data_IF_505575409799
#
_entry.id   IF_505575409799
#
_cell.length_a   1.000
_cell.length_b   1.000
_cell.length_c   1.000
_cell.angle_alpha   90.00
_cell.angle_beta   90.00
_cell.angle_gamma   90.00
#
_symmetry.space_group_name_H-M   'P 1'
#
loop_
_entity.id
_entity.type
_entity.pdbx_description
1 polymer ?
#
# COMPACT_ATOMS: atom_id res chain seq x y z
N UNK A 1 6.80 7.66 18.87
CA UNK A 1 7.83 7.55 17.78
C UNK A 1 8.74 6.95 18.08
N UNK A 2 9.64 6.82 19.08
CA UNK A 2 10.50 6.18 19.74
C UNK A 2 10.11 4.70 19.93
N UNK A 3 8.69 4.34 20.23
CA UNK A 3 8.65 2.81 20.25
C UNK A 3 8.00 2.04 18.41
N UNK A 4 7.88 2.74 17.75
CA UNK A 4 8.01 3.05 16.30
C UNK A 4 9.06 2.80 15.56
N UNK A 5 10.30 3.28 16.32
CA UNK A 5 11.76 3.25 15.43
C UNK A 5 12.03 2.25 16.09
N UNK A 6 12.08 1.64 17.29
CA UNK A 6 11.99 0.80 17.89
C UNK A 6 11.86 -0.39 17.06
N UNK A 7 10.33 -0.82 16.95
CA UNK A 7 9.57 -1.74 16.34
C UNK A 7 10.36 -1.72 15.02
N UNK A 8 10.54 -1.09 14.23
CA UNK A 8 11.21 -0.67 12.82
C UNK A 8 12.86 -1.26 13.22
N UNK A 9 13.79 -1.12 13.64
CA UNK A 9 14.99 -1.95 14.37
C UNK A 9 15.03 -3.29 14.56
N UNK A 10 14.10 -3.46 14.82
CA UNK A 10 13.90 -5.00 15.31
C UNK A 10 13.15 -5.78 14.79
N UNK A 11 12.46 -5.18 13.77
CA UNK A 11 11.46 -6.15 12.48
C UNK A 11 11.15 -5.70 11.59
N UNK A 12 12.10 -4.59 10.98
CA UNK A 12 11.60 -4.43 9.81
C UNK A 12 13.27 -4.24 8.85
N UNK A 13 13.05 -4.83 7.39
CA UNK A 13 13.92 -4.43 6.68
C UNK A 13 13.87 -3.96 5.31
N UNK A 14 14.82 -3.48 4.92
CA UNK A 14 14.60 -2.53 3.55
C UNK A 14 14.14 -3.67 2.43
N UNK A 15 13.02 -3.59 1.75
CA UNK A 15 11.79 -4.21 1.15
C UNK A 15 11.11 -4.50 1.03
N UNK A 16 10.48 -4.41 2.94
CA UNK A 16 9.20 -4.37 3.70
C UNK A 16 8.20 -3.80 2.85
N UNK A 17 7.38 -4.36 2.53
CA UNK A 17 6.13 -3.53 2.08
C UNK A 17 5.00 -3.89 2.94
N UNK A 18 4.52 -2.30 3.68
CA UNK A 18 3.90 -1.93 4.41
C UNK A 18 2.31 -1.25 4.15
N UNK A 19 1.04 -1.90 4.95
CA UNK A 19 -0.34 -1.71 4.26
C UNK A 19 -0.53 -1.31 5.58
N UNK A 20 -1.74 -0.19 5.46
CA UNK A 20 -2.54 0.15 6.75
C UNK A 20 -3.96 0.14 6.26
N UNK A 21 -4.65 0.17 7.23
CA UNK A 21 -5.96 0.89 7.24
C UNK A 21 -5.88 2.97 7.05
N UNK A 22 -5.70 3.67 6.36
CA UNK A 22 -5.86 4.77 6.23
C UNK A 22 -7.17 5.15 6.09
N UNK A 23 -7.76 6.57 6.93
CA UNK A 23 -9.18 6.82 6.67
C UNK A 23 -8.57 8.22 5.67
N UNK A 24 -8.51 8.48 4.58
CA UNK A 24 -8.01 9.12 3.51
C UNK A 24 -9.39 9.64 3.28
N UNK A 25 -10.03 10.70 3.33
CA UNK A 25 -11.39 11.34 3.38
C UNK A 25 -10.99 12.69 2.23
N UNK A 26 -12.54 12.63 0.78
CA UNK A 26 -12.45 13.49 -0.15
C UNK A 26 -13.49 14.08 0.25
N UNK A 27 -13.55 15.43 -0.54
CA UNK A 27 -15.06 16.45 -0.35
C UNK A 27 -14.86 17.22 1.19
N UNK A 28 -13.83 17.48 1.47
CA UNK A 28 -13.61 18.28 2.63
C UNK A 28 -14.00 17.40 3.87
N UNK A 29 -13.50 16.18 3.81
CA UNK A 29 -13.79 15.28 5.03
C UNK A 29 -15.01 14.56 5.21
N UNK A 30 -15.95 14.64 3.94
CA UNK A 30 -17.03 14.42 4.39
C UNK A 30 -17.26 12.83 4.09
N UNK A 31 -16.38 12.62 2.63
CA UNK A 31 -16.78 11.16 1.80
C UNK A 31 -15.48 10.26 2.17
N UNK A 32 -15.15 8.97 2.93
CA UNK A 32 -14.16 8.45 3.62
C UNK A 32 -13.51 7.00 2.37
N UNK A 33 -13.30 7.76 1.10
CA UNK A 33 -13.17 7.30 -0.05
C UNK A 33 -12.25 5.73 -0.18
N UNK A 34 -11.28 6.36 0.70
CA UNK A 34 -9.48 4.84 0.75
C UNK A 34 -10.63 3.58 1.34
N UNK A 35 -11.52 3.86 2.58
CA UNK A 35 -12.69 2.74 3.29
C UNK A 35 -13.64 2.15 2.58
N UNK A 36 -14.07 3.07 1.35
CA UNK A 36 -15.17 2.75 0.80
C UNK A 36 -14.25 1.94 -0.36
N UNK A 37 -13.53 1.99 -1.03
CA UNK A 37 -12.43 1.77 -1.72
C UNK A 37 -12.20 -0.11 -1.20
N UNK A 38 -11.64 -0.05 0.13
CA UNK A 38 -11.19 -0.93 0.29
C UNK A 38 -12.58 -1.94 0.60
N UNK A 39 -13.71 -1.59 1.48
CA UNK A 39 -14.98 -2.41 1.48
C UNK A 39 -15.20 -3.37 0.05
N UNK A 40 -15.24 -2.35 -1.05
CA UNK A 40 -15.50 -2.99 -2.85
C UNK A 40 -14.46 -3.56 -2.59
N UNK A 41 -13.32 -3.78 -2.89
CA UNK A 41 -12.05 -4.15 -2.60
C UNK A 41 -12.22 -5.89 -1.75
N UNK A 42 -12.91 -5.85 -0.71
CA UNK A 42 -13.44 -6.62 0.25
C UNK A 42 -11.78 -6.68 1.23
N UNK A 43 -11.04 -5.65 1.67
CA UNK A 43 -9.83 -5.56 2.09
C UNK A 43 -10.06 -4.74 3.20
N UNK A 44 -9.09 -5.55 3.69
CA UNK A 44 -8.80 -4.43 5.54
C UNK A 44 -7.43 -3.72 5.29
N UNK A 45 -6.96 -3.55 4.10
CA UNK A 45 -5.97 -2.31 4.00
C UNK A 45 -6.50 -1.28 2.91
N UNK A 46 -6.08 0.27 2.98
CA UNK A 46 -6.64 0.87 2.66
C UNK A 46 -5.01 1.55 1.25
N UNK A 47 -3.77 1.60 2.42
CA UNK A 47 -2.86 2.24 2.00
C UNK A 47 -1.79 1.32 1.82
N UNK A 48 -0.60 1.38 1.13
CA UNK A 48 0.81 0.60 0.95
C UNK A 48 1.63 1.65 1.11
N UNK A 49 2.92 1.07 1.16
CA UNK A 49 4.27 1.75 1.14
C UNK A 49 5.43 0.85 0.96
N UNK A 50 6.53 1.45 0.84
CA UNK A 50 7.57 0.62 0.61
C UNK A 50 8.85 1.14 1.74
N UNK A 51 9.17 0.10 2.61
CA UNK A 51 10.26 0.58 3.57
C UNK A 51 11.33 0.48 2.92
N UNK A 52 11.96 1.34 3.67
CA UNK A 52 13.78 1.39 3.55
C UNK A 52 14.56 2.68 4.67
N UNK A 53 15.52 1.51 4.50
CA UNK A 53 16.78 1.81 5.63
C UNK A 53 17.83 2.88 4.99
N UNK A 54 18.04 4.01 5.27
CA UNK A 54 18.75 5.36 4.30
C UNK A 54 19.59 5.56 5.45
N UNK A 55 20.57 5.78 5.53
CA UNK A 55 21.27 6.48 6.32
C UNK A 55 21.29 5.99 7.71
N UNK A 56 20.85 4.90 8.08
CA UNK A 56 20.21 4.51 9.58
C UNK A 56 19.36 4.92 9.79
N UNK A 57 18.29 5.76 8.98
CA UNK A 57 16.90 6.19 8.98
C UNK A 57 15.88 5.43 8.57
N UNK A 58 14.65 4.53 9.12
CA UNK A 58 13.55 4.33 8.78
C UNK A 58 12.81 4.98 7.74
N UNK A 59 12.69 4.72 7.12
CA UNK A 59 11.70 5.67 5.60
C UNK A 59 10.52 5.21 4.97
N UNK A 60 9.68 5.70 4.63
CA UNK A 60 8.38 4.94 3.50
C UNK A 60 8.61 5.41 2.83
N UNK A 61 8.76 4.86 1.22
CA UNK A 61 8.07 5.73 0.11
C UNK A 61 6.64 5.08 -0.04
N UNK A 62 5.71 6.33 0.04
CA UNK A 62 4.42 5.86 -0.47
C UNK A 62 3.76 7.15 -1.71
N UNK A 63 2.87 7.56 -1.51
CA UNK A 63 1.92 8.50 -2.17
C UNK A 63 0.90 9.37 -1.66
N UNK A 64 0.69 10.13 -1.51
CA UNK A 64 -0.80 11.10 -0.90
C UNK A 64 -1.07 12.14 -1.87
N UNK A 65 -1.88 12.61 -1.97
CA UNK A 65 -2.79 13.75 -2.50
C UNK A 65 -2.02 14.68 -3.06
N UNK A 66 -0.96 15.23 -2.36
CA UNK A 66 -0.09 15.80 -2.80
C UNK A 66 1.53 15.44 -3.38
N UNK A 67 1.47 14.17 -4.12
CA UNK A 67 2.29 13.14 -4.49
C UNK A 67 3.27 11.99 -3.90
N UNK A 68 4.24 11.73 -4.76
CA UNK A 68 5.17 10.87 -4.13
C UNK A 68 5.85 11.58 -2.94
N UNK A 69 5.72 10.60 -1.70
CA UNK A 69 6.41 11.23 -0.83
C UNK A 69 7.81 9.83 -0.41
N UNK A 70 8.29 10.78 0.57
CA UNK A 70 9.46 9.80 1.33
C UNK A 70 9.39 11.06 2.85
N UNK A 71 8.79 9.82 3.78
CA UNK A 71 9.26 10.51 5.52
C UNK A 71 9.31 9.08 6.04
N UNK A 72 9.51 9.46 7.54
CA UNK A 72 10.39 8.94 8.79
C UNK A 72 8.97 7.64 8.80
N UNK A 73 9.37 6.10 9.17
CA UNK A 73 8.20 5.33 9.27
C UNK A 73 7.35 5.50 10.12
N UNK A 74 8.05 6.39 11.64
CA UNK A 74 6.99 6.56 12.98
C UNK A 74 6.19 7.59 12.59
N UNK A 75 6.34 8.46 11.26
CA UNK A 75 5.84 9.78 10.99
C UNK A 75 4.67 8.90 9.93
N UNK A 76 4.67 7.60 9.05
CA UNK A 76 4.02 7.30 8.06
C UNK A 76 2.99 6.26 8.80
N UNK A 77 3.33 5.63 9.95
CA UNK A 77 2.18 5.00 10.93
C UNK A 77 1.29 5.71 12.09
N UNK A 78 1.46 7.06 11.69
CA UNK A 78 0.32 8.15 12.59
C UNK A 78 -1.04 8.16 11.93
N UNK A 79 -1.03 8.35 10.72
CA UNK A 79 -2.31 7.70 9.76
C UNK A 79 -2.97 6.96 9.71
N UNK A 80 -2.22 5.30 10.74
CA UNK A 80 -3.40 4.11 10.83
C UNK A 80 -4.41 4.80 11.42
N UNK A 81 -5.30 4.13 11.52
CA UNK A 81 -6.94 4.06 12.26
C UNK A 81 -7.23 2.48 12.68
N UNK A 82 -6.55 1.48 11.75
CA UNK A 82 -7.01 -0.01 12.25
C UNK A 82 -5.88 -0.30 12.10
N UNK A 83 -6.11 -1.57 10.70
CA UNK A 83 -5.33 -2.69 10.74
C UNK A 83 -3.88 -2.29 9.95
N UNK A 84 -2.55 -2.99 10.16
CA UNK A 84 -1.63 -2.74 10.28
C UNK A 84 -1.34 -4.27 9.54
N UNK A 85 -0.26 -4.34 8.18
CA UNK A 85 0.23 -5.66 7.58
C UNK A 85 1.50 -5.18 7.01
N UNK A 86 2.15 -6.00 7.29
CA UNK A 86 4.16 -5.72 7.00
C UNK A 86 4.33 -7.45 6.57
N UNK A 87 4.47 -7.13 4.80
CA UNK A 87 4.96 -8.42 3.92
C UNK A 87 6.48 -7.98 3.60
N UNK A 88 7.24 -9.31 3.50
CA UNK A 88 8.04 -9.00 3.03
C UNK A 88 8.59 -9.81 1.29
N UNK A 89 9.56 -9.69 0.51
CA UNK A 89 9.91 -10.67 -0.57
C UNK A 89 10.54 -11.80 0.22
N UNK A 90 9.53 -13.11 -0.14
CA UNK A 90 10.73 -14.25 0.12
C UNK A 90 11.84 -14.07 -0.72
N UNK A 91 13.20 -15.17 -0.03
CA UNK A 91 14.69 -15.39 -0.02
C UNK A 91 14.91 -15.12 -1.21
N UNK A 92 14.43 -16.23 -2.62
CA UNK A 92 14.34 -16.27 -3.98
C UNK A 92 14.00 -14.64 -4.49
N UNK A 93 13.23 -13.63 -4.24
CA UNK A 93 12.78 -12.57 -4.52
C UNK A 93 13.33 -11.28 -4.27
N UNK A 94 14.40 -11.33 -3.28
CA UNK A 94 14.61 -10.31 -2.41
C UNK A 94 16.06 -9.53 -3.35
N UNK A 95 16.41 -9.82 -4.40
CA UNK A 95 17.46 -9.49 -5.35
C UNK A 95 16.64 -8.12 -6.32
N UNK A 96 15.56 -8.37 -6.22
CA UNK A 96 15.03 -7.18 -6.35
C UNK A 96 14.84 -5.72 -5.85
N UNK A 97 14.99 -5.62 -4.25
CA UNK A 97 14.52 -4.77 -3.32
C UNK A 97 15.31 -3.55 -3.49
N UNK A 98 17.00 -3.82 -4.12
CA UNK A 98 17.52 -2.73 -4.49
C UNK A 98 16.79 -1.95 -5.50
N UNK A 99 16.45 -2.44 -7.14
CA UNK A 99 16.19 -1.79 -7.95
C UNK A 99 14.57 -1.20 -7.75
N UNK A 100 13.77 -1.64 -6.55
CA UNK A 100 12.48 -1.35 -5.90
C UNK A 100 12.77 -0.20 -5.38
N UNK A 101 13.61 0.06 -4.71
CA UNK A 101 13.75 1.54 -4.08
C UNK A 101 14.26 2.52 -4.51
N UNK A 102 15.48 1.86 -5.59
CA UNK A 102 16.24 3.03 -6.71
C UNK A 102 14.52 3.60 -7.26
N UNK A 103 13.72 3.14 -7.76
CA UNK A 103 12.66 3.44 -8.41
C UNK A 103 11.76 4.51 -7.61
N UNK A 104 11.30 3.65 -6.31
CA UNK A 104 10.73 4.91 -5.62
C UNK A 104 11.50 5.66 -5.12
N UNK A 105 12.69 6.21 -5.12
CA UNK A 105 13.75 7.43 -4.53
C UNK A 105 13.48 8.11 -6.02
N UNK A 106 13.41 7.88 -7.06
CA UNK A 106 13.63 8.67 -8.54
C UNK A 106 12.23 9.12 -8.71
N UNK A 107 10.83 7.96 -8.57
CA UNK A 107 9.67 8.72 -8.53
C UNK A 107 9.37 9.79 -7.71
N UNK A 108 10.19 9.75 -6.02
CA UNK A 108 10.30 11.02 -5.08
C UNK A 108 11.01 12.17 -5.65
N UNK A 109 12.13 11.98 -6.33
CA UNK A 109 12.81 13.12 -6.19
C UNK A 109 12.42 13.76 -7.57
N UNK A 110 11.63 13.34 -8.14
CA UNK A 110 11.02 13.77 -9.88
C UNK A 110 9.61 14.46 -9.20
N UNK A 111 9.31 14.21 -7.59
CA UNK A 111 8.03 14.78 -7.30
C UNK A 111 6.98 14.40 -7.84
N UNK A 112 6.80 13.00 -8.89
CA UNK A 112 5.33 12.35 -9.10
C UNK A 112 4.15 12.68 -8.99
N UNK A 113 3.16 13.35 -9.28
CA UNK A 113 1.61 13.66 -8.81
C UNK A 113 1.58 12.63 -8.27
N UNK A 114 -0.04 12.40 -7.55
CA UNK A 114 -0.60 11.67 -7.19
C UNK A 114 -1.88 11.56 -8.34
N UNK A 115 -1.85 10.60 -8.50
CA UNK A 115 -3.25 9.73 -9.39
C UNK A 115 -4.24 9.87 -8.65
N UNK A 116 -5.50 10.43 -8.67
CA UNK A 116 -6.91 10.70 -8.27
C UNK A 116 -7.65 9.81 -8.88
N UNK A 117 -7.39 9.24 -10.31
CA UNK A 117 -7.90 8.56 -11.25
C UNK A 117 -7.97 7.06 -11.05
N UNK A 118 -6.85 6.65 -10.72
CA UNK A 118 -6.88 5.15 -10.80
C UNK A 118 -6.08 4.90 -11.89
N UNK A 119 -5.61 5.74 -13.23
CA UNK A 119 -5.58 4.94 -14.59
C UNK A 119 -4.25 5.02 -14.49
N UNK A 120 -4.02 3.72 -14.85
CA UNK A 120 -2.55 2.78 -14.95
C UNK A 120 -1.27 3.83 -15.92
N UNK A 121 -0.36 4.26 -15.88
CA UNK A 121 0.44 4.53 -16.61
C UNK A 121 2.15 5.13 -15.76
N UNK A 122 2.36 6.18 -16.15
CA UNK A 122 3.97 6.58 -15.58
C UNK A 122 3.97 8.24 -15.49
N UNK A 123 3.24 8.52 -15.64
CA UNK A 123 3.62 10.02 -15.28
C UNK A 123 2.58 9.94 -13.97
N UNK A 124 1.94 9.32 -13.14
CA UNK A 124 1.36 9.48 -12.06
C UNK A 124 1.34 8.55 -11.26
N UNK A 125 0.95 8.21 -9.82
CA UNK A 125 0.79 6.93 -9.16
C UNK A 125 0.01 7.42 -8.06
N UNK A 126 -0.52 6.21 -7.86
CA UNK A 126 -1.12 6.32 -6.30
C UNK A 126 -0.30 4.77 -6.00
N UNK A 127 -0.77 4.78 -4.18
CA UNK A 127 -0.13 3.95 -3.29
C UNK A 127 0.29 2.80 -4.05
N UNK A 128 -0.77 1.94 -4.27
CA UNK A 128 -0.99 0.53 -4.74
C UNK A 128 0.18 0.03 -5.93
N UNK A 129 0.10 1.35 -6.58
CA UNK A 129 0.59 1.38 -8.28
C UNK A 129 1.84 1.80 -7.78
N UNK A 130 2.26 2.70 -7.46
CA UNK A 130 4.16 3.01 -6.44
C UNK A 130 4.93 1.72 -6.61
N UNK A 131 4.09 1.13 -5.37
CA UNK A 131 4.78 -0.61 -5.03
C UNK A 131 4.86 -1.57 -5.84
N UNK A 132 3.66 -1.75 -6.60
CA UNK A 132 3.96 -2.47 -7.36
C UNK A 132 4.91 -2.67 -8.72
N UNK A 133 4.89 -1.06 -9.11
CA UNK A 133 6.13 -0.51 -10.25
C UNK A 133 7.02 -0.76 -9.76
N UNK A 134 7.22 -0.48 -8.98
CA UNK A 134 9.17 -0.48 -8.20
C UNK A 134 9.61 -2.06 -8.28
N UNK A 135 8.75 -2.52 -7.60
CA UNK A 135 9.34 -4.19 -8.19
C UNK A 135 9.26 -4.42 -9.55
N UNK A 136 8.00 -4.59 -10.58
CA UNK A 136 8.09 -4.87 -11.61
C UNK A 136 8.83 -4.04 -12.28
N UNK A 137 9.92 -3.09 -12.10
CA UNK A 137 10.62 -2.16 -12.36
C UNK A 137 12.16 -3.09 -12.50
N UNK A 138 12.08 -3.43 -11.36
CA UNK A 138 12.97 -4.61 -10.70
C UNK A 138 13.22 -5.64 -11.11
N UNK A 139 12.40 -6.40 -12.24
CA UNK A 139 11.49 -7.65 -12.49
C UNK A 139 10.94 -8.50 -11.87
N UNK A 140 10.29 -8.02 -10.66
CA UNK A 140 9.52 -8.97 -9.97
C UNK A 140 7.86 -8.26 -9.70
N UNK A 141 7.35 -9.12 -10.62
CA UNK A 141 5.83 -8.76 -10.73
C UNK A 141 5.02 -9.02 -9.42
N UNK A 142 4.36 -8.25 -8.72
CA UNK A 142 3.96 -8.64 -6.92
C UNK A 142 2.54 -8.83 -7.32
N UNK A 143 1.99 -8.35 -8.04
CA UNK A 143 0.59 -8.51 -8.58
C UNK A 143 -0.15 -7.75 -9.61
N UNK A 144 -1.18 -8.44 -10.65
CA UNK A 144 -1.37 -7.97 -11.90
C UNK A 144 -2.41 -7.06 -11.38
N UNK A 145 -3.03 -5.88 -12.36
CA UNK A 145 -3.62 -5.08 -12.53
C UNK A 145 -5.49 -5.73 -12.94
N UNK A 146 -6.02 -5.55 -11.54
CA UNK A 146 -7.92 -6.02 -11.73
C UNK A 146 -8.68 -4.99 -12.73
N UNK A 147 -9.72 -5.30 -13.07
CA UNK A 147 -10.67 -4.39 -14.06
C UNK A 147 -11.45 -4.61 -12.45
N UNK A 148 -11.98 -2.87 -12.48
CA UNK A 148 -12.45 -2.54 -11.16
C UNK A 148 -14.48 -2.98 -11.36
N UNK A 149 -14.66 -3.56 -12.58
CA UNK A 149 -15.85 -4.54 -12.29
C UNK A 149 -15.72 -5.39 -12.12
N UNK A 150 -14.22 -5.87 -11.72
CA UNK A 150 -14.34 -7.57 -11.32
C UNK A 150 -14.13 -7.51 -9.56
N UNK A 151 -14.38 -6.55 -9.16
CA UNK A 151 -14.27 -5.83 -7.42
C UNK A 151 -14.80 -7.19 -7.19
N UNK A 152 -14.70 -7.29 -5.57
CA UNK A 152 -15.52 -8.59 -5.00
C UNK A 152 -16.79 -8.05 -4.61
N UNK A 153 -16.94 -6.62 -4.72
CA UNK A 153 -18.47 -6.56 -3.87
C UNK A 153 -18.90 -5.03 -4.57
N UNK A 154 -18.55 -4.95 -5.31
CA UNK A 154 -18.77 -3.98 -6.61
C UNK A 154 -20.41 -3.98 -6.68
N UNK A 155 -21.01 -4.98 -7.03
CA UNK A 155 -21.97 -5.15 -6.60
C UNK A 155 -23.11 -4.59 -6.01
N UNK A 156 -22.37 -4.90 -4.47
CA UNK A 156 -23.45 -4.36 -3.42
C UNK A 156 -22.76 -2.86 -3.16
N UNK A 157 -22.34 -2.46 -3.74
CA UNK A 157 -21.95 -0.73 -3.97
C UNK A 157 -22.23 -0.40 -5.18
N UNK A 158 -23.13 -1.00 -5.89
CA UNK A 158 -23.59 -0.18 -7.28
C UNK A 158 -23.49 1.54 -7.07
N UNK A 159 -24.64 2.00 -6.07
CA UNK A 159 -24.78 3.14 -6.55
C UNK A 159 -23.80 4.12 -6.50
N UNK A 160 -22.32 4.10 -4.95
CA UNK A 160 -21.41 4.37 -5.26
C UNK A 160 -20.57 4.79 -6.36
N UNK A 161 -20.42 2.99 -6.96
CA UNK A 161 -19.70 3.03 -8.30
C UNK A 161 -20.22 3.85 -9.05
N UNK A 162 -21.61 4.17 -9.55
CA UNK A 162 -22.57 4.66 -10.19
C UNK A 162 -22.11 6.70 -10.20
N UNK A 163 -21.90 6.80 -8.77
CA UNK A 163 -21.73 7.89 -8.71
C UNK A 163 -20.15 8.56 -8.56
N UNK A 164 -19.02 7.59 -8.99
CA UNK A 164 -18.09 7.49 -8.83
C UNK A 164 -17.98 7.63 -10.78
N UNK A 165 -18.43 6.75 -11.60
CA UNK A 165 -18.24 7.02 -12.98
C UNK A 165 -18.98 8.16 -13.44
N UNK A 166 -20.19 8.82 -12.82
CA UNK A 166 -20.56 10.08 -13.40
C UNK A 166 -19.68 10.96 -12.94
N UNK A 167 -19.06 11.22 -11.51
CA UNK A 167 -18.31 12.29 -10.88
C UNK A 167 -16.51 12.31 -11.07
N UNK A 168 -15.97 11.09 -10.91
CA UNK A 168 -14.36 11.09 -10.90
C UNK A 168 -14.18 10.04 -12.46
N UNK A 169 -15.33 9.75 -12.89
CA UNK A 169 -14.96 9.46 -14.58
C UNK A 169 -14.51 7.64 -14.41
N UNK A 170 -14.62 7.10 -13.22
CA UNK A 170 -14.08 6.02 -13.17
C UNK A 170 -15.14 5.30 -14.23
N UNK A 171 -13.96 4.12 -15.07
CA UNK A 171 -14.92 3.14 -16.02
C UNK A 171 -14.40 1.80 -15.79
N UNK A 172 -16.03 0.84 -15.62
CA UNK A 172 -16.01 -0.69 -15.04
C UNK A 172 -14.56 -1.72 -15.84
N UNK A 173 -14.34 -1.04 -17.25
CA UNK A 173 -13.28 -1.65 -17.46
C UNK A 173 -12.09 -1.54 -17.17
N UNK A 174 -11.80 0.26 -16.46
CA UNK A 174 -10.34 0.44 -16.20
C UNK A 174 -9.74 -0.68 -15.36
N UNK A 175 -8.23 -0.99 -15.94
CA UNK A 175 -7.92 -1.95 -14.73
C UNK A 175 -6.78 -1.12 -13.41
N UNK A 176 -6.53 -1.44 -12.79
CA UNK A 176 -6.35 -0.71 -11.19
C UNK A 176 -5.05 -1.89 -10.54
N UNK A 177 -4.40 -1.79 -9.89
CA UNK A 177 -3.54 -2.68 -9.04
C UNK A 177 -4.53 -1.93 -7.59
N UNK A 178 -4.97 -2.91 -6.91
CA UNK A 178 -5.47 -2.89 -5.74
C UNK A 178 -4.76 -3.52 -4.71
N UNK A 179 -5.05 -2.67 -3.21
CA UNK A 179 -4.36 -3.46 -1.75
C UNK A 179 -4.18 -5.13 -1.85
N UNK A 180 -5.89 -5.12 -1.96
CA UNK A 180 -6.35 -6.71 -2.54
C UNK A 180 -6.57 -6.99 -0.64
N UNK A 181 -6.37 -8.58 -0.80
CA UNK A 181 -7.11 -9.38 0.14
C UNK A 181 -6.47 -10.55 0.09
N UNK A 182 -6.65 -11.65 0.53
CA UNK A 182 -6.50 -12.83 1.13
C UNK A 182 -6.48 -13.67 -0.81
N UNK A 183 -6.98 -13.53 -1.13
CA UNK A 183 -7.19 -14.11 -2.71
C UNK A 183 -6.33 -13.12 -3.64
N UNK A 184 -6.59 -12.16 -4.03
CA UNK A 184 -6.17 -11.43 -5.21
C UNK A 184 -5.67 -9.96 -4.59
N UNK A 185 -4.59 -8.97 -5.65
CA UNK A 185 -3.77 -7.72 -5.63
C UNK A 185 -2.78 -7.92 -4.58
N UNK A 186 -2.24 -7.02 -4.32
CA UNK A 186 -0.92 -7.08 -3.67
C UNK A 186 -0.49 -7.84 -2.08
N UNK A 187 -1.58 -8.10 -1.45
CA UNK A 187 -1.57 -8.61 -0.15
C UNK A 187 -1.54 -9.99 -0.68
N UNK A 188 -2.44 -10.77 -1.30
CA UNK A 188 -2.14 -11.52 -1.73
C UNK A 188 -1.38 -11.97 -2.98
N UNK A 189 0.01 -11.12 -3.08
CA UNK A 189 1.06 -12.10 -3.74
C UNK A 189 1.73 -13.00 -3.24
N UNK A 190 2.11 -14.52 -4.23
CA UNK A 190 2.50 -15.54 -3.73
C UNK A 190 4.19 -15.41 -3.27
N UNK A 191 4.52 -13.86 -3.88
CA UNK A 191 6.13 -13.80 -3.60
C UNK A 191 6.74 -13.25 -2.52
N UNK A 192 5.91 -12.96 -1.30
CA UNK A 192 5.65 -12.23 -0.30
C UNK A 192 5.46 -13.16 0.58
N UNK A 193 5.66 -13.12 2.06
CA UNK A 193 6.18 -13.31 3.42
C UNK A 193 5.35 -12.18 4.44
N UNK A 194 5.02 -13.15 5.09
CA UNK A 194 3.89 -12.04 6.25
C UNK A 194 4.77 -11.97 7.33
N UNK A 195 5.39 -10.49 7.77
CA UNK A 195 6.27 -10.67 9.35
C UNK A 195 5.55 -10.04 10.16
N UNK A 196 4.21 -9.15 10.03
CA UNK A 196 3.44 -9.03 11.03
C UNK A 196 2.09 -8.85 10.37
N UNK A 197 1.23 -9.13 11.07
CA UNK A 197 -0.54 -8.61 10.87
C UNK A 197 -1.24 -8.31 12.09
N UNK A 198 -1.43 -7.31 12.44
CA UNK A 198 -2.39 -6.87 13.52
C UNK A 198 -3.60 -7.71 13.78
N UNK A 199 -3.96 -8.84 14.19
CA UNK A 199 -5.06 -9.58 14.91
C UNK A 199 -6.39 -8.89 15.19
N UNK A 200 -6.48 -8.10 15.40
CA UNK A 200 -7.54 -7.02 15.96
C UNK A 200 -8.53 -6.46 15.25
N UNK A 201 -7.95 -6.13 14.15
CA UNK A 201 -8.24 -5.02 13.37
C UNK A 201 -7.72 -3.07 13.89
N UNK A 202 -7.23 -3.50 15.26
CA UNK A 202 -7.23 -2.15 16.45
C UNK A 202 -5.62 -1.63 15.81
N UNK A 203 -5.81 -0.50 15.84
CA UNK A 203 -4.75 0.37 15.80
C UNK A 203 -3.61 -0.65 16.37
N UNK A 204 -2.20 -0.96 16.22
CA UNK A 204 -1.34 -1.93 16.92
C UNK A 204 -0.85 -0.39 17.94
N UNK A 205 -0.47 -1.04 18.68
CA UNK A 205 0.36 -0.78 19.90
C UNK A 205 1.55 -1.10 20.45
N UNK A 206 2.67 -0.58 19.86
CA UNK A 206 4.22 -0.60 19.40
C UNK A 206 4.55 -1.50 20.49
N UNK A 207 4.12 -1.02 21.57
CA UNK A 207 4.62 -1.64 23.03
C UNK A 207 4.36 -2.90 23.41
N UNK A 208 3.56 -3.93 22.09
CA UNK A 208 3.19 -4.89 22.55
C UNK A 208 3.05 -5.80 21.04
N UNK A 209 3.94 -5.30 20.16
CA UNK A 209 3.94 -6.03 18.80
C UNK A 209 4.46 -7.52 18.87
N UNK A 210 4.40 -8.60 18.97
CA UNK A 210 4.69 -9.75 18.49
C UNK A 210 4.38 -10.27 17.27
N UNK A 211 5.89 -10.39 17.05
CA UNK A 211 6.19 -10.79 15.44
C UNK A 211 6.27 -12.13 15.11
N UNK A 212 5.86 -12.59 13.70
CA UNK A 212 5.51 -14.02 12.92
C UNK A 212 6.71 -14.57 13.05
N UNK A 213 7.09 -15.84 13.49
CA UNK A 213 8.33 -16.48 13.60
C UNK A 213 8.33 -16.92 11.69
N UNK A 214 9.51 -16.31 11.44
CA UNK A 214 9.87 -16.36 9.93
C UNK A 214 9.60 -18.37 9.54
N UNK A 215 9.15 -18.74 8.40
CA UNK A 215 9.20 -19.77 7.97
C UNK A 215 10.68 -20.17 7.54
N UNK A 216 11.07 -21.39 8.30
CA UNK A 216 12.41 -21.66 8.03
C UNK A 216 12.30 -22.26 6.21
#
# INVERSE_FOLDING_TARGET
MVAWEAFARDHLQTGDILFREADARVLGGLFPFSRVAARIADSRYTHTGLFAWENGEPVVYDTSMGGARRQPFGIWVLDNVGHLGIKRPKPPYRAAIPGAVSYCRTVYEQQVPFDSKLELGDSRFYCVELTSRAYQAAGLDLAEPVRMGDLPRVHEHRLVFLLARLFASFHPDQRMYATGNDSFGLWASPALEEVYVSEDGTRPDPSCLVVLPSPQ
#
